data_IF_405541192704
#
_entry.id   IF_405541192704
#
_cell.length_a   1.000
_cell.length_b   1.000
_cell.length_c   1.000
_cell.angle_alpha   90.00
_cell.angle_beta   90.00
_cell.angle_gamma   90.00
#
_symmetry.space_group_name_H-M   'P 1'
#
loop_
_entity.id
_entity.type
_entity.pdbx_description
1 polymer ?
#
# COMPACT_ATOMS: atom_id res chain seq x y z
N UNK A 1 -37.89 -4.60 -1.80
CA UNK A 1 -36.78 -3.42 -1.64
C UNK A 1 -35.84 -3.67 -2.32
N UNK A 2 -35.60 -4.34 -3.68
CA UNK A 2 -33.86 -4.65 -4.51
C UNK A 2 -32.85 -3.47 -3.97
N UNK A 3 -32.52 -3.28 -3.08
CA UNK A 3 -31.97 -1.89 -2.69
C UNK A 3 -30.31 -2.21 -3.26
N UNK A 4 -29.86 -1.80 -3.94
CA UNK A 4 -28.37 -1.44 -4.39
C UNK A 4 -27.36 -1.92 -3.29
N UNK A 5 -26.84 -2.91 -2.94
CA UNK A 5 -25.93 -3.21 -1.56
C UNK A 5 -25.38 -1.74 -1.17
N UNK A 6 -25.04 -1.63 -0.27
CA UNK A 6 -23.95 -0.91 0.99
C UNK A 6 -22.91 -0.68 0.23
N UNK A 7 -22.29 0.63 -0.23
CA UNK A 7 -21.34 0.98 -1.07
C UNK A 7 -20.28 1.18 0.94
N UNK A 8 -19.02 0.49 0.49
CA UNK A 8 -18.37 0.70 1.46
C UNK A 8 -17.10 1.78 1.73
N UNK A 9 -16.81 1.94 0.05
CA UNK A 9 -15.75 2.72 0.11
C UNK A 9 -15.87 3.31 -1.75
N UNK A 10 -14.78 4.00 -2.24
CA UNK A 10 -14.24 4.33 -3.33
C UNK A 10 -12.55 4.35 -3.68
N UNK A 11 -12.87 4.13 -4.75
CA UNK A 11 -11.30 4.31 -5.41
C UNK A 11 -10.82 5.96 -5.28
N UNK A 12 -9.34 5.98 -5.09
CA UNK A 12 -9.23 7.21 -4.50
C UNK A 12 -9.04 7.65 -3.15
N UNK A 13 -9.89 7.29 -2.52
CA UNK A 13 -10.24 7.73 -1.27
C UNK A 13 -9.27 7.05 0.21
N UNK A 14 -8.99 7.60 1.03
CA UNK A 14 -8.49 7.12 2.28
C UNK A 14 -8.90 6.36 3.15
N UNK A 15 -8.84 5.33 3.04
CA UNK A 15 -9.99 4.16 4.07
C UNK A 15 -9.85 4.52 5.74
N UNK A 16 -11.06 4.83 6.03
CA UNK A 16 -11.15 4.81 7.43
C UNK A 16 -11.06 3.26 8.63
N UNK A 17 -10.69 3.52 9.63
CA UNK A 17 -11.05 2.41 10.37
C UNK A 17 -12.22 1.87 10.43
N UNK A 18 -13.75 2.12 10.14
CA UNK A 18 -14.85 1.33 10.17
C UNK A 18 -14.53 0.63 8.80
N UNK A 19 -14.48 1.05 7.32
CA UNK A 19 -14.23 0.95 6.34
C UNK A 19 -13.31 -0.31 6.17
N UNK A 20 -11.92 -0.18 6.71
CA UNK A 20 -10.83 -1.07 6.61
C UNK A 20 -11.26 -2.24 7.68
N UNK A 21 -12.05 -2.38 8.81
CA UNK A 21 -12.35 -3.74 9.26
C UNK A 21 -13.24 -4.34 8.32
N UNK A 22 -14.26 -3.60 7.75
CA UNK A 22 -15.47 -4.49 7.07
C UNK A 22 -14.73 -5.11 5.87
N UNK A 23 -13.83 -4.45 4.92
CA UNK A 23 -13.26 -5.22 4.05
C UNK A 23 -12.53 -6.23 4.61
N UNK A 24 -11.86 -5.91 5.90
CA UNK A 24 -11.13 -7.06 6.35
C UNK A 24 -11.85 -8.24 6.56
N UNK A 25 -12.88 -8.57 7.45
CA UNK A 25 -13.99 -9.22 7.69
C UNK A 25 -14.63 -9.50 6.30
N UNK A 26 -14.76 -9.31 5.39
CA UNK A 26 -15.00 -10.00 4.06
C UNK A 26 -13.48 -10.24 3.50
N UNK A 27 -12.32 -10.61 3.77
CA UNK A 27 -11.93 -11.24 3.03
C UNK A 27 -11.17 -10.10 2.31
N UNK A 28 -11.10 -9.10 1.96
CA UNK A 28 -10.78 -8.10 0.75
C UNK A 28 -9.45 -7.95 0.95
N UNK A 29 -8.55 -7.80 -0.24
CA UNK A 29 -7.28 -7.19 -0.31
C UNK A 29 -7.40 -6.25 -0.85
N UNK A 30 -6.82 -5.01 0.21
CA UNK A 30 -7.07 -4.10 -0.28
C UNK A 30 -6.17 -2.95 -0.50
N UNK A 31 -4.91 -3.65 -0.06
CA UNK A 31 -3.35 -3.21 -0.39
C UNK A 31 -2.31 -4.45 -0.46
N UNK A 32 -1.16 -3.76 -1.26
CA UNK A 32 -0.38 -4.69 -1.54
C UNK A 32 0.75 -4.38 -0.73
N UNK A 33 1.32 -5.38 0.07
CA UNK A 33 2.82 -5.10 0.85
C UNK A 33 4.02 -5.68 0.27
N UNK A 34 4.78 -4.11 -0.11
CA UNK A 34 6.04 -4.28 -0.66
C UNK A 34 7.39 -3.72 -0.20
N UNK A 35 8.38 -4.12 -0.57
CA UNK A 35 9.58 -4.05 0.43
C UNK A 35 10.43 -3.36 -0.59
N UNK A 36 11.08 -1.86 -0.27
CA UNK A 36 11.81 -1.34 -0.75
C UNK A 36 13.72 -1.28 -0.46
N UNK A 37 14.09 -1.82 -1.16
CA UNK A 37 15.67 -2.26 -0.55
C UNK A 37 16.16 -0.59 -0.91
N UNK A 38 16.47 0.01 0.64
CA UNK A 38 17.08 1.49 0.63
C UNK A 38 19.06 1.69 0.23
N UNK A 39 19.38 0.72 0.59
CA UNK A 39 20.62 0.42 0.07
C UNK A 39 21.00 -0.83 0.55
N UNK A 40 22.56 -1.22 -0.11
CA UNK A 40 23.34 -2.46 -0.01
C UNK A 40 24.53 -2.12 0.39
N UNK A 41 25.25 -2.90 0.85
CA UNK A 41 26.58 -2.66 1.25
C UNK A 41 27.67 -3.91 0.43
N UNK A 42 28.94 -3.24 -0.17
CA UNK A 42 29.53 -4.59 -0.53
C UNK A 42 31.02 -4.75 0.26
N UNK A 43 31.24 -6.07 0.47
CA UNK A 43 31.77 -6.43 1.35
C UNK A 43 33.55 -6.30 0.63
N UNK A 44 33.41 -6.88 -0.92
CA UNK A 44 34.46 -6.60 -1.49
C UNK A 44 35.46 -5.46 -1.91
N UNK A 45 35.22 -4.37 -1.63
CA UNK A 45 35.19 -2.68 -1.81
C UNK A 45 35.01 -1.92 -0.52
N UNK A 46 33.97 -2.41 0.03
CA UNK A 46 33.43 -1.59 1.05
C UNK A 46 32.86 -0.47 0.93
N UNK A 47 32.14 -0.25 -0.38
CA UNK A 47 31.22 0.39 -0.78
C UNK A 47 29.74 0.12 -0.75
N UNK A 48 29.47 1.44 -0.72
CA UNK A 48 27.65 1.48 -0.43
C UNK A 48 26.97 2.06 -1.76
N UNK A 49 25.94 0.80 -2.10
CA UNK A 49 25.02 1.31 -3.23
C UNK A 49 23.87 2.04 -2.53
N UNK A 50 23.14 3.02 -2.78
CA UNK A 50 22.13 3.39 -2.39
C UNK A 50 21.23 3.06 -3.92
N UNK A 51 20.26 2.17 -2.84
CA UNK A 51 19.11 1.60 -3.95
C UNK A 51 18.04 2.72 -3.68
N UNK A 52 17.50 3.66 -2.90
CA UNK A 52 16.21 4.19 -2.67
C UNK A 52 15.88 4.96 -4.35
N UNK A 53 14.71 4.21 -4.51
CA UNK A 53 13.58 4.64 -5.48
C UNK A 53 13.36 5.98 -4.85
N UNK A 54 13.39 7.39 -5.27
CA UNK A 54 12.41 8.22 -5.06
C UNK A 54 10.94 8.11 -6.24
N UNK A 55 10.16 7.51 -5.12
CA UNK A 55 8.91 6.81 -5.46
C UNK A 55 8.03 8.43 -4.77
N UNK A 56 7.92 9.39 -6.09
CA UNK A 56 7.04 10.12 -6.12
C UNK A 56 6.19 9.97 -7.09
N UNK A 57 5.09 8.80 -6.34
CA UNK A 57 3.78 8.70 -6.87
C UNK A 57 2.88 8.29 -5.79
N UNK A 58 2.72 8.88 -4.81
CA UNK A 58 0.96 9.22 -4.52
C UNK A 58 0.71 10.63 -4.62
N UNK A 59 0.47 10.91 -5.76
CA UNK A 59 0.28 12.05 -6.22
C UNK A 59 -1.97 11.77 -5.97
N UNK A 60 -1.94 12.89 -5.03
CA UNK A 60 -4.02 12.94 -5.00
C UNK A 60 -4.61 11.95 -4.48
#
# INVERSE_FOLDING_TARGET
MDGDGYQVCKAGETLDSRQTTLLKMFGVAVAEFRVDMKAQWNREDGSIVILEKKDQDMEE
#
